data_IF_258644251002
#
_entry.id   IF_258644251002
#
_cell.length_a   1.000
_cell.length_b   1.000
_cell.length_c   1.000
_cell.angle_alpha   90.00
_cell.angle_beta   90.00
_cell.angle_gamma   90.00
#
_symmetry.space_group_name_H-M   'P 1'
#
loop_
_entity.id
_entity.type
_entity.pdbx_description
1 polymer ?
#
# COMPACT_ATOMS: atom_id res chain seq x y z
N UNK A 1 -10.66 -12.93 -7.04
CA UNK A 1 -10.09 -12.43 -6.29
C UNK A 1 -10.80 -11.14 -6.06
N UNK A 2 -11.45 -10.93 -4.59
CA UNK A 2 -12.00 -9.75 -4.39
C UNK A 2 -11.06 -9.27 -4.34
N UNK A 3 -11.46 -7.39 -4.11
CA UNK A 3 -10.41 -6.04 -4.04
C UNK A 3 -9.64 -6.46 -2.59
N UNK A 4 -9.96 -6.73 -1.92
CA UNK A 4 -9.30 -6.69 -1.06
C UNK A 4 -8.43 -7.46 -0.22
N UNK A 5 -8.65 -8.67 -1.18
CA UNK A 5 -7.35 -9.81 -0.88
C UNK A 5 -6.48 -9.83 -2.23
N UNK A 6 -7.14 -9.12 -2.98
CA UNK A 6 -5.89 -8.38 -4.06
C UNK A 6 -5.14 -7.49 -3.30
N UNK A 7 -5.41 -6.46 -2.73
CA UNK A 7 -4.79 -5.71 -2.03
C UNK A 7 -3.60 -6.00 -0.77
N UNK A 8 -3.97 -7.05 -0.24
CA UNK A 8 -3.47 -7.83 0.64
C UNK A 8 -2.17 -8.29 -0.34
N UNK A 9 -2.61 -9.15 -0.99
CA UNK A 9 -1.39 -10.06 -1.54
C UNK A 9 -0.68 -9.00 -2.27
N UNK A 10 -1.06 -7.64 -3.38
CA UNK A 10 -0.45 -6.78 -3.93
C UNK A 10 0.61 -6.08 -2.75
N UNK A 11 0.32 -5.80 -0.85
CA UNK A 11 1.16 -5.02 -0.75
C UNK A 11 2.04 -5.92 -0.06
N UNK A 12 2.08 -7.05 -0.22
CA UNK A 12 2.97 -8.51 0.50
C UNK A 12 3.86 -8.77 -0.26
N UNK A 13 3.56 -8.81 -2.16
CA UNK A 13 4.25 -8.87 -2.74
C UNK A 13 5.43 -7.46 -3.01
N UNK A 14 4.64 -6.53 -2.96
CA UNK A 14 5.82 -5.53 -2.93
C UNK A 14 6.16 -5.16 -1.27
N UNK A 15 6.15 -5.73 -0.35
CA UNK A 15 7.15 -6.32 0.35
C UNK A 15 7.26 -5.06 1.97
N UNK A 16 6.11 -4.38 1.41
CA UNK A 16 5.51 -3.33 2.38
C UNK A 16 4.75 -3.87 3.50
N UNK A 17 3.85 -5.19 3.66
CA UNK A 17 3.18 -6.11 4.49
C UNK A 17 3.45 -7.39 4.65
N UNK A 18 3.82 -7.79 5.86
CA UNK A 18 4.17 -9.07 6.17
C UNK A 18 2.98 -10.37 5.80
N UNK A 19 3.38 -11.53 5.45
CA UNK A 19 2.79 -12.60 5.02
C UNK A 19 2.01 -12.73 6.11
N UNK A 20 0.49 -13.16 6.46
CA UNK A 20 -0.15 -13.42 7.93
C UNK A 20 -0.02 -14.96 7.77
N UNK A 21 0.47 -15.41 8.74
CA UNK A 21 0.46 -16.96 9.35
C UNK A 21 -0.61 -17.61 9.29
N UNK A 22 -1.88 -17.04 9.04
CA UNK A 22 -2.97 -18.39 8.87
C UNK A 22 -3.56 -17.28 8.01
N UNK A 23 -4.42 -17.96 7.31
CA UNK A 23 -5.51 -18.04 6.61
C UNK A 23 -6.19 -16.61 6.87
N UNK A 24 -6.17 -15.30 6.05
CA UNK A 24 -7.04 -14.55 6.25
C UNK A 24 -8.60 -14.33 6.21
N UNK A 25 -9.60 -14.80 6.87
CA UNK A 25 -11.46 -15.15 6.96
C UNK A 25 -12.08 -13.68 6.95
N UNK A 26 -11.19 -12.45 7.10
CA UNK A 26 -11.68 -11.34 6.52
C UNK A 26 -11.07 -10.30 5.69
N UNK A 27 -10.48 -10.22 4.91
CA UNK A 27 -9.51 -9.44 4.21
C UNK A 27 -9.56 -7.85 4.37
N UNK A 28 -10.86 -7.62 4.04
CA UNK A 28 -11.12 -5.71 4.74
C UNK A 28 -11.08 -5.34 6.29
N UNK A 29 -11.02 -6.11 7.43
CA UNK A 29 -11.09 -5.99 8.65
C UNK A 29 -9.52 -6.34 9.18
N UNK A 30 -8.84 -6.89 8.17
CA UNK A 30 -7.56 -6.96 8.34
C UNK A 30 -6.54 -6.48 8.17
N UNK A 31 -7.04 -5.39 6.86
CA UNK A 31 -5.90 -4.72 5.47
C UNK A 31 -6.48 -3.05 7.03
N UNK A 32 -8.05 -3.06 6.95
CA UNK A 32 -8.07 -1.70 8.14
C UNK A 32 -7.22 -1.64 9.44
N UNK A 33 -7.21 -2.60 9.94
CA UNK A 33 -6.20 -3.11 10.93
C UNK A 33 -4.66 -2.71 10.67
N UNK A 34 -4.13 -3.42 9.67
CA UNK A 34 -3.02 -3.55 9.20
C UNK A 34 -2.34 -1.87 8.77
N UNK A 35 -3.04 -1.15 8.42
CA UNK A 35 -2.80 0.23 7.85
C UNK A 35 -3.28 1.06 8.72
N UNK A 36 -4.09 1.26 10.06
CA UNK A 36 -4.33 1.94 10.77
C UNK A 36 -3.35 2.66 11.13
N UNK A 37 -2.16 2.76 11.40
CA UNK A 37 -1.25 3.22 11.94
C UNK A 37 -0.51 4.22 10.97
N UNK A 38 -0.55 3.54 9.68
CA UNK A 38 0.10 4.95 8.73
C UNK A 38 1.50 4.61 8.16
N UNK A 39 1.85 3.12 8.73
CA UNK A 39 3.58 2.98 8.41
C UNK A 39 3.11 2.04 7.02
N UNK A 40 2.64 1.53 7.06
CA UNK A 40 2.52 0.60 5.98
C UNK A 40 2.24 1.49 5.32
N UNK A 41 1.16 2.21 4.97
CA UNK A 41 1.17 3.41 3.74
C UNK A 41 2.49 4.41 3.97
N UNK A 42 2.67 4.28 4.28
CA UNK A 42 4.35 5.67 4.02
C UNK A 42 5.34 4.34 3.22
N UNK A 43 5.27 3.13 3.98
CA UNK A 43 6.05 1.90 3.31
C UNK A 43 5.85 2.04 1.67
N UNK A 44 4.49 1.84 1.40
CA UNK A 44 3.85 1.51 -0.15
C UNK A 44 3.94 2.60 -0.57
N UNK A 45 4.19 3.90 -0.60
CA UNK A 45 3.86 5.05 -1.32
C UNK A 45 5.47 5.44 -1.84
N UNK A 46 6.33 5.08 -0.82
CA UNK A 46 8.02 5.45 -0.78
C UNK A 46 8.72 4.46 -1.73
N UNK A 47 7.81 3.02 -1.38
CA UNK A 47 8.35 1.75 -2.64
C UNK A 47 7.67 2.67 -3.82
N UNK A 48 6.31 2.58 -4.26
CA UNK A 48 6.44 2.83 -5.78
C UNK A 48 6.85 4.49 -6.09
N UNK A 49 6.67 5.48 -5.53
CA UNK A 49 8.11 6.60 -5.58
C UNK A 49 9.06 6.64 -4.62
N UNK A 50 10.12 6.56 -4.69
CA UNK A 50 11.25 7.03 -3.64
C UNK A 50 11.32 8.29 -3.44
N UNK A 51 11.67 8.86 -1.91
CA UNK A 51 11.76 10.35 -1.65
C UNK A 51 10.21 11.01 -1.68
N UNK A 52 8.90 10.27 -1.76
CA UNK A 52 7.99 10.64 -1.12
C UNK A 52 7.75 11.06 -0.09
N UNK A 53 8.05 10.27 1.11
CA UNK A 53 8.03 10.36 3.06
C UNK A 53 9.04 11.39 3.32
N UNK A 54 8.71 12.48 4.20
CA UNK A 54 9.87 12.88 4.56
C UNK A 54 9.89 12.62 5.83
N UNK A 55 9.09 12.28 6.80
CA UNK A 55 8.96 11.61 7.62
C UNK A 55 7.85 10.43 8.67
N UNK A 56 8.68 9.43 8.91
CA UNK A 56 7.63 8.45 9.12
C UNK A 56 7.91 7.93 10.59
N UNK A 57 7.12 7.70 11.70
CA UNK A 57 6.93 7.03 12.69
C UNK A 57 7.07 5.62 12.71
N UNK A 58 8.18 4.86 12.81
CA UNK A 58 7.62 3.61 12.31
C UNK A 58 7.54 2.61 13.41
N UNK A 59 7.37 3.46 14.86
CA UNK A 59 6.54 2.70 15.99
C UNK A 59 5.33 3.62 17.10
N UNK A 60 4.16 4.17 16.26
CA UNK A 60 3.82 5.38 16.33
C UNK A 60 3.32 4.91 17.61
N UNK A 61 3.02 5.92 18.65
CA UNK A 61 2.51 5.47 19.99
C UNK A 61 1.36 6.11 20.42
N UNK A 62 1.27 7.17 19.32
CA UNK A 62 -0.61 8.23 19.68
C UNK A 62 -1.26 7.88 18.00
N UNK A 63 -2.43 8.43 18.33
CA UNK A 63 -3.25 9.01 17.25
C UNK A 63 -2.54 10.04 16.76
N UNK A 64 -1.67 10.98 17.18
CA UNK A 64 -1.44 12.22 16.11
C UNK A 64 0.12 11.93 15.61
N UNK A 65 1.09 10.56 15.77
CA UNK A 65 1.61 9.74 15.02
C UNK A 65 1.24 9.61 13.97
N UNK A 66 0.23 8.65 14.11
CA UNK A 66 -0.49 7.44 13.23
C UNK A 66 -1.31 8.40 12.23
N UNK A 67 -1.95 9.79 12.23
CA UNK A 67 -2.01 10.73 11.68
C UNK A 67 -1.59 11.37 10.59
N UNK A 68 0.17 11.20 11.36
CA UNK A 68 1.30 12.21 10.41
C UNK A 68 1.32 11.49 9.62
N UNK A 69 1.44 9.45 9.49
CA UNK A 69 2.03 8.76 8.47
C UNK A 69 0.79 9.07 7.88
N UNK A 70 -0.20 8.80 7.77
CA UNK A 70 -1.51 8.66 6.87
C UNK A 70 -1.34 9.86 6.54
N UNK A 71 -1.25 11.44 7.09
CA UNK A 71 -0.88 12.50 5.71
C UNK A 71 0.34 12.21 5.07
N UNK A 72 1.05 12.04 5.31
CA UNK A 72 2.34 11.40 4.63
C UNK A 72 2.13 10.97 3.18
N UNK A 73 1.27 10.49 3.48
CA UNK A 73 0.76 8.65 2.26
C UNK A 73 -0.39 9.66 1.13
N UNK A 74 -0.80 10.56 1.93
CA UNK A 74 -2.11 11.39 1.33
C UNK A 74 -1.41 12.52 0.44
N UNK A 75 -0.55 13.12 0.89
CA UNK A 75 0.45 13.80 0.10
C UNK A 75 0.80 12.80 -1.23
N UNK A 76 1.55 11.96 -0.96
CA UNK A 76 2.52 11.38 -1.69
C UNK A 76 1.07 10.73 -3.38
N UNK A 77 0.10 10.17 -2.80
CA UNK A 77 -1.18 9.59 -3.50
C UNK A 77 -1.43 11.40 -5.11
N UNK A 78 -0.92 12.67 -4.28
CA UNK A 78 -0.93 13.25 -5.26
C UNK A 78 -0.38 13.52 -6.71
N UNK A 79 1.18 12.32 -6.65
CA UNK A 79 1.89 12.00 -7.85
C UNK A 79 1.35 11.25 -9.28
N UNK A 80 0.46 10.08 -8.31
CA UNK A 80 -0.59 9.42 -9.22
C UNK A 80 -1.75 9.71 -9.48
N UNK A 81 -2.33 10.69 -9.20
CA UNK A 81 -3.77 11.70 -9.53
C UNK A 81 -4.74 10.49 -9.25
N UNK A 82 -4.28 10.25 -8.28
CA UNK A 82 -5.51 9.13 -7.86
C UNK A 82 -6.66 9.70 -6.59
N UNK A 83 -7.73 9.87 -6.85
CA UNK A 83 -8.74 10.19 -5.35
C UNK A 83 -8.00 9.76 -3.84
N UNK A 84 -7.60 10.39 -2.92
CA UNK A 84 -7.38 9.86 -1.52
C UNK A 84 -8.57 9.64 -0.96
N UNK A 85 -8.16 8.76 0.05
CA UNK A 85 -9.52 8.90 1.32
C UNK A 85 -9.11 9.92 1.94
N UNK A 86 -9.74 10.41 3.33
CA UNK A 86 -9.70 11.47 4.33
C UNK A 86 -9.34 10.34 5.65
N UNK A 87 -8.15 11.17 6.11
CA UNK A 87 -7.44 10.56 7.40
C UNK A 87 -8.57 9.88 8.54
N UNK A 88 -10.17 9.87 8.32
CA UNK A 88 -10.63 10.04 9.67
C UNK A 88 -11.40 8.20 8.74
N UNK A 89 -11.74 8.32 7.32
CA UNK A 89 -11.74 6.98 7.03
C UNK A 89 -10.93 5.78 7.50
N UNK A 90 -9.74 6.08 7.77
CA UNK A 90 -9.13 4.91 8.22
C UNK A 90 -9.07 4.85 9.84
N UNK A 91 -8.31 6.37 10.19
CA UNK A 91 -8.04 6.68 11.68
C UNK A 91 -9.35 6.01 12.69
N UNK A 92 -10.02 6.52 12.16
CA UNK A 92 -11.46 6.35 13.12
C UNK A 92 -12.30 5.19 12.26
N UNK A 93 -12.08 5.00 11.48
CA UNK A 93 -12.88 3.76 10.98
C UNK A 93 -14.01 4.52 10.31
N UNK A 94 -14.51 5.61 9.70
CA UNK A 94 -15.47 6.38 9.30
C UNK A 94 -15.83 5.51 7.97
N UNK A 95 -15.25 5.27 7.19
CA UNK A 95 -15.18 4.76 5.59
C UNK A 95 -14.02 3.64 4.92
N UNK A 96 -14.04 2.57 5.04
CA UNK A 96 -12.82 1.79 4.97
C UNK A 96 -13.27 1.29 3.06
N UNK A 97 -14.42 1.78 2.83
CA UNK A 97 -14.83 1.64 1.40
C UNK A 97 -13.70 2.89 0.30
N UNK A 98 -14.02 4.13 0.97
CA UNK A 98 -12.87 5.11 0.28
C UNK A 98 -11.21 4.38 0.17
N UNK A 99 -11.05 4.14 1.04
CA UNK A 99 -9.31 3.40 1.83
C UNK A 99 -8.91 2.55 0.95
N UNK A 100 -9.73 1.58 0.84
CA UNK A 100 -9.70 0.52 -0.53
C UNK A 100 -9.93 0.93 -2.09
N UNK A 101 -10.88 1.70 -1.84
CA UNK A 101 -10.81 2.38 -3.16
C UNK A 101 -9.58 2.73 -3.92
N UNK A 102 -8.92 3.51 -2.64
CA UNK A 102 -7.59 4.34 -2.95
C UNK A 102 -6.50 3.63 -3.82
N UNK A 103 -6.39 2.02 -2.77
CA UNK A 103 -4.99 1.47 -2.70
C UNK A 103 -5.80 0.71 -4.11
N UNK A 104 -7.06 0.49 -4.67
CA UNK A 104 -7.31 -0.50 -5.71
C UNK A 104 -6.85 0.45 -7.03
N UNK A 105 -6.54 1.81 -7.16
CA UNK A 105 -6.72 2.84 -8.06
C UNK A 105 -5.02 3.02 -8.10
N UNK A 106 -4.47 3.43 -7.14
CA UNK A 106 -3.10 3.10 -7.08
C UNK A 106 -1.93 2.16 -7.72
N UNK A 107 -2.44 0.80 -7.10
CA UNK A 107 -2.51 -0.52 -7.72
C UNK A 107 -2.55 -0.85 -9.22
N UNK A 108 -3.71 -0.13 -10.05
CA UNK A 108 -3.85 -0.05 -11.60
C UNK A 108 -2.96 1.16 -11.79
N UNK A 109 -2.48 2.08 -11.43
CA UNK A 109 -1.67 3.35 -12.28
C UNK A 109 -0.54 2.97 -11.82
N UNK A 110 0.16 2.15 -10.94
CA UNK A 110 1.52 1.62 -10.88
C UNK A 110 1.64 0.13 -11.64
N UNK A 111 0.76 -0.52 -11.99
CA UNK A 111 0.90 -1.84 -13.04
C UNK A 111 1.15 -1.13 -14.49
N UNK A 112 0.65 0.18 -14.89
CA UNK A 112 0.79 0.53 -15.89
C UNK A 112 2.15 1.12 -16.14
N UNK A 113 2.70 1.87 -15.37
CA UNK A 113 4.04 2.14 -15.61
C UNK A 113 5.15 1.36 -15.13
N UNK A 114 5.09 -0.30 -14.59
CA UNK A 114 5.93 -1.04 -14.93
C UNK A 114 6.70 -1.39 -13.79
N UNK A 115 6.27 -0.69 -12.79
CA UNK A 115 6.55 -0.67 -10.92
C UNK A 115 6.27 -2.11 -10.69
N UNK A 116 5.58 -2.45 -10.87
CA UNK A 116 5.33 -4.45 -10.52
C UNK A 116 6.54 -4.96 -10.94
N UNK A 117 7.29 -6.22 -10.84
CA UNK A 117 8.48 -7.05 -11.00
C UNK A 117 9.22 -7.08 -11.85
N UNK A 118 10.22 -6.55 -10.98
CA UNK A 118 12.09 -6.98 -11.67
C UNK A 118 12.54 -7.69 -10.48
N UNK A 119 12.20 -8.84 -10.74
CA UNK A 119 13.57 -9.99 -10.31
C UNK A 119 12.69 -11.35 -10.49
N UNK A 120 12.75 -11.88 -11.78
CA UNK A 120 13.28 -13.55 -12.15
C UNK A 120 14.04 -13.22 -13.27
N UNK A 121 14.80 -12.58 -13.42
CA UNK A 121 16.21 -13.11 -14.92
C UNK A 121 16.21 -14.61 -14.82
N UNK A 122 14.92 -14.70 -15.62
CA UNK A 122 15.65 -16.25 -16.45
C UNK A 122 16.52 -15.85 -17.51
N UNK A 123 17.44 -15.95 -17.46
CA UNK A 123 18.61 -16.37 -18.71
C UNK A 123 18.19 -17.33 -19.54
N UNK A 124 17.45 -17.22 -20.73
CA UNK A 124 17.22 -18.55 -21.33
C UNK A 124 18.33 -18.13 -22.82
N UNK A 125 19.39 -18.18 -23.17
CA UNK A 125 20.57 -18.02 -24.17
C UNK A 125 19.56 -17.86 -25.40
N UNK A 126 19.78 -17.06 -26.09
CA UNK A 126 20.52 -16.32 -27.53
C UNK A 126 21.00 -18.04 -28.06
N UNK A 127 20.20 -18.64 -28.99
CA UNK A 127 20.57 -19.57 -30.09
C UNK A 127 20.74 -19.25 -31.53
N UNK A 128 22.26 -18.35 -31.86
CA UNK A 128 22.24 -18.35 -32.95
C UNK A 128 22.29 -19.85 -33.75
N UNK A 129 22.26 -19.91 -34.60
CA UNK A 129 22.52 -20.27 -35.96
C UNK A 129 21.38 -20.81 -36.76
#
# INVERSE_FOLDING_TARGET
MNPAEQTVTWLITLGVMESPKKSVSDPAAFLQCALKDGVVLCRLIERLRPGTTEQVFQEPRSDSECLSNIKEFLKGCAAFRVEPFEASDLLQGQNFSKVLTTLVALNKVTADIGIGSDSVCTRHSTASS
#
